data_IF_913369505869
#
_entry.id   IF_913369505869
#
_cell.length_a   1.000
_cell.length_b   1.000
_cell.length_c   1.000
_cell.angle_alpha   90.00
_cell.angle_beta   90.00
_cell.angle_gamma   90.00
#
_symmetry.space_group_name_H-M   'P 1'
#
loop_
_entity.id
_entity.type
_entity.pdbx_description
1 polymer ?
#
# COMPACT_ATOMS: atom_id res chain seq x y z
N UNK A 1 0.89 16.27 6.67
CA UNK A 1 0.23 16.93 5.54
C UNK A 1 -0.99 17.97 6.18
N UNK A 2 -1.34 18.77 5.47
CA UNK A 2 -2.50 19.41 6.16
C UNK A 2 -3.07 19.10 5.55
N UNK A 3 -4.74 18.47 5.47
CA UNK A 3 -5.76 17.78 4.45
C UNK A 3 -5.98 19.04 3.74
N UNK A 4 -7.04 19.15 2.60
CA UNK A 4 -7.38 20.13 1.52
C UNK A 4 -8.43 20.79 2.40
N UNK A 5 -8.73 21.70 2.47
CA UNK A 5 -9.53 22.55 3.03
C UNK A 5 -10.93 23.01 1.71
N UNK A 6 -10.94 22.84 0.49
CA UNK A 6 -11.90 22.58 -0.10
C UNK A 6 -11.80 21.45 -1.33
N UNK A 7 -12.76 21.48 -2.07
CA UNK A 7 -13.27 20.53 -3.52
C UNK A 7 -12.17 21.64 -4.20
N UNK A 8 -12.58 22.39 -4.38
CA UNK A 8 -11.67 22.98 -5.60
C UNK A 8 -9.97 23.45 -5.55
N UNK A 9 -9.33 23.38 -4.34
CA UNK A 9 -8.01 23.02 -4.09
C UNK A 9 -8.17 21.56 -4.55
N UNK A 10 -8.73 20.57 -4.33
CA UNK A 10 -8.60 19.39 -4.98
C UNK A 10 -8.52 19.13 -6.01
N UNK A 11 -9.15 19.81 -7.06
CA UNK A 11 -9.19 19.93 -8.32
C UNK A 11 -7.82 20.61 -8.73
N UNK A 12 -7.74 21.48 -8.35
CA UNK A 12 -6.41 22.31 -8.57
C UNK A 12 -4.85 21.61 -8.41
N UNK A 13 -5.25 20.61 -7.17
CA UNK A 13 -3.65 19.96 -6.99
C UNK A 13 -4.06 18.70 -7.67
N UNK A 14 -4.80 18.18 -8.09
CA UNK A 14 -5.18 17.07 -9.24
C UNK A 14 -4.48 17.51 -10.66
N UNK A 15 -5.05 18.84 -11.46
CA UNK A 15 -4.79 19.80 -12.43
C UNK A 15 -3.29 19.96 -12.60
N UNK A 16 -2.47 20.24 -11.83
CA UNK A 16 -1.44 20.42 -11.51
C UNK A 16 -0.26 19.16 -11.44
N UNK A 17 -0.26 18.25 -11.19
CA UNK A 17 -0.31 16.68 -11.34
C UNK A 17 -0.52 15.78 -13.05
N UNK A 18 -1.18 16.40 -13.86
CA UNK A 18 -1.23 16.12 -15.33
C UNK A 18 -2.97 15.31 -15.01
N UNK A 19 -3.99 15.25 -14.37
CA UNK A 19 -4.88 14.71 -14.27
C UNK A 19 -6.11 15.78 -13.62
N UNK A 20 -7.19 15.44 -14.68
CA UNK A 20 -8.30 16.48 -14.91
C UNK A 20 -9.45 15.61 -13.97
N UNK A 21 -10.06 15.94 -12.85
CA UNK A 21 -11.21 15.07 -12.30
C UNK A 21 -12.36 15.89 -12.67
N UNK A 22 -12.98 15.47 -12.76
CA UNK A 22 -15.09 16.14 -12.54
C UNK A 22 -15.12 16.40 -11.18
N UNK A 23 -16.31 16.93 -10.57
CA UNK A 23 -16.37 17.59 -9.53
C UNK A 23 -17.03 16.19 -8.79
N UNK A 24 -17.73 14.86 -9.16
CA UNK A 24 -17.69 14.14 -8.12
C UNK A 24 -16.03 13.14 -7.64
N UNK A 25 -15.46 13.31 -8.18
CA UNK A 25 -14.01 12.13 -7.86
C UNK A 25 -13.21 13.55 -6.74
N UNK A 26 -13.32 14.63 -7.77
CA UNK A 26 -12.87 15.80 -6.54
C UNK A 26 -13.45 15.79 -5.10
N UNK A 27 -14.49 16.05 -4.94
CA UNK A 27 -15.45 15.68 -3.67
C UNK A 27 -15.31 14.59 -3.34
N UNK A 28 -15.03 13.24 -3.79
CA UNK A 28 -14.85 12.27 -3.28
C UNK A 28 -13.71 11.93 -2.49
N UNK A 29 -12.49 12.32 -3.34
CA UNK A 29 -11.24 12.60 -3.13
C UNK A 29 -10.96 13.62 -1.77
N UNK A 30 -11.65 14.57 -1.49
CA UNK A 30 -11.80 15.71 -0.74
C UNK A 30 -12.27 15.07 0.67
N UNK A 31 -13.86 14.19 0.60
CA UNK A 31 -14.11 13.79 1.66
C UNK A 31 -13.07 12.35 2.19
N UNK A 32 -12.59 11.63 1.36
CA UNK A 32 -11.80 10.89 2.19
C UNK A 32 -10.59 11.21 2.85
N UNK A 33 -9.68 12.40 1.98
CA UNK A 33 -8.85 12.78 2.67
C UNK A 33 -9.16 13.73 4.41
N UNK A 34 -10.14 13.89 4.15
CA UNK A 34 -10.61 15.05 5.14
C UNK A 34 -11.33 14.30 6.63
N UNK A 35 -11.94 13.03 6.03
CA UNK A 35 -12.15 11.99 7.18
C UNK A 35 -11.55 11.04 7.43
N UNK A 36 -9.94 10.68 6.93
CA UNK A 36 -9.47 9.85 6.70
C UNK A 36 -9.97 8.26 6.46
N UNK A 37 -11.07 8.46 5.58
CA UNK A 37 -11.77 7.18 4.97
C UNK A 37 -11.29 6.78 3.97
N UNK A 38 -11.00 5.16 3.62
CA UNK A 38 -10.67 4.90 2.30
C UNK A 38 -11.53 5.12 1.38
N UNK A 39 -11.05 4.82 0.20
CA UNK A 39 -12.39 6.01 -1.02
C UNK A 39 -12.28 4.23 -2.08
N UNK A 40 -13.32 3.98 -2.14
CA UNK A 40 -13.44 3.22 -3.75
C UNK A 40 -13.43 3.79 -4.39
N UNK A 41 -13.31 2.90 -6.14
CA UNK A 41 -13.25 3.72 -7.10
C UNK A 41 -13.70 3.35 -8.13
N UNK A 42 -15.21 2.77 -8.50
CA UNK A 42 -15.87 2.16 -9.31
C UNK A 42 -15.93 2.85 -10.90
N UNK A 43 -16.00 2.12 -11.81
CA UNK A 43 -15.77 2.66 -13.30
C UNK A 43 -15.30 1.73 -14.24
N UNK A 44 -15.42 1.99 -15.54
CA UNK A 44 -15.16 1.07 -16.33
C UNK A 44 -13.80 0.90 -16.56
N UNK A 45 -12.61 -0.16 -16.73
CA UNK A 45 -11.55 -0.19 -17.10
C UNK A 45 -11.19 0.76 -18.11
N UNK A 46 -9.62 1.63 -17.73
CA UNK A 46 -9.03 2.71 -18.44
C UNK A 46 -9.93 4.52 -17.92
N UNK A 47 -10.49 4.10 -17.20
CA UNK A 47 -11.32 5.36 -16.85
C UNK A 47 -9.98 6.11 -16.01
N UNK A 48 -9.08 5.81 -15.62
CA UNK A 48 -7.79 6.40 -14.53
C UNK A 48 -7.81 6.64 -13.48
N UNK A 49 -8.39 5.36 -13.49
CA UNK A 49 -8.75 4.63 -11.26
C UNK A 49 -7.45 4.76 -11.02
N UNK A 50 -6.38 4.16 -11.61
CA UNK A 50 -5.34 3.33 -10.92
C UNK A 50 -3.76 4.90 -10.98
N UNK A 51 -4.10 5.56 -12.23
CA UNK A 51 -3.73 7.27 -12.36
C UNK A 51 -3.77 7.95 -10.81
N UNK A 52 -5.35 8.08 -10.77
CA UNK A 52 -5.71 9.17 -9.55
C UNK A 52 -4.81 8.67 -8.38
N UNK A 53 -4.52 7.05 -8.38
CA UNK A 53 -3.77 6.73 -7.04
C UNK A 53 -1.91 7.32 -7.02
N UNK A 54 -1.71 7.34 -8.14
CA UNK A 54 -0.32 7.83 -8.31
C UNK A 54 -0.38 9.28 -7.93
N UNK A 55 -1.39 10.00 -8.95
CA UNK A 55 -1.41 11.52 -8.75
C UNK A 55 -1.37 11.96 -7.16
N UNK A 56 -2.11 11.43 -6.54
CA UNK A 56 -2.20 11.24 -5.25
C UNK A 56 -0.99 10.87 -4.05
N UNK A 57 -0.34 10.13 -4.23
CA UNK A 57 0.39 9.92 -4.11
C UNK A 57 1.87 11.29 -4.19
N UNK A 58 2.00 11.85 -4.87
CA UNK A 58 2.42 12.64 -6.28
C UNK A 58 2.42 14.30 -5.01
N UNK A 59 1.17 14.54 -5.40
CA UNK A 59 0.34 15.61 -4.34
C UNK A 59 0.59 15.24 -2.81
N UNK A 60 0.81 14.18 -2.18
CA UNK A 60 0.80 14.25 -0.59
C UNK A 60 2.50 14.25 -0.82
N UNK A 61 3.25 13.41 -1.91
CA UNK A 61 4.32 12.92 -1.20
C UNK A 61 4.71 12.04 -0.66
N UNK A 62 3.46 11.66 -0.62
CA UNK A 62 3.67 9.54 0.01
C UNK A 62 4.38 9.09 -1.19
N UNK A 63 4.80 7.86 -0.43
CA UNK A 63 5.01 6.22 -1.40
C UNK A 63 4.18 6.07 -1.81
N UNK A 64 3.96 5.90 -3.71
CA UNK A 64 2.85 5.09 -4.01
C UNK A 64 2.76 3.70 -3.74
N UNK A 65 2.07 2.95 -3.43
CA UNK A 65 2.17 1.57 -3.25
C UNK A 65 0.79 0.71 -3.49
N UNK A 66 1.11 -0.76 -4.21
CA UNK A 66 -0.15 -0.95 -5.31
C UNK A 66 0.27 -2.74 -4.48
N UNK A 67 -1.04 -3.01 -4.20
CA UNK A 67 -1.38 -4.27 -4.00
C UNK A 67 -2.71 -4.75 -5.02
N UNK A 68 -1.91 -5.79 -6.51
CA UNK A 68 -2.59 -6.33 -7.05
C UNK A 68 -3.48 -8.04 -6.48
N UNK A 69 -4.59 -7.20 -6.47
CA UNK A 69 -5.53 -8.44 -6.07
C UNK A 69 -5.67 -9.60 -7.36
N UNK A 70 -5.70 -10.79 -7.36
CA UNK A 70 -5.94 -11.82 -8.25
C UNK A 70 -6.46 -13.39 -7.46
N UNK A 71 -6.99 -13.94 -8.25
CA UNK A 71 -7.46 -15.57 -7.99
C UNK A 71 -6.43 -16.40 -7.22
N UNK A 72 -6.24 -17.07 -5.86
CA UNK A 72 -5.05 -17.11 -5.32
C UNK A 72 -4.16 -16.43 -4.38
N UNK A 73 -4.27 -15.04 -4.89
CA UNK A 73 -3.47 -14.04 -4.08
C UNK A 73 -3.70 -14.56 -2.07
N UNK A 74 -2.84 -14.74 -1.38
CA UNK A 74 -2.37 -15.17 -0.23
C UNK A 74 -1.90 -13.69 1.08
N UNK A 75 -2.08 -14.00 2.09
CA UNK A 75 -1.34 -12.97 3.23
C UNK A 75 -0.01 -12.97 3.03
N UNK A 76 0.80 -14.01 2.65
CA UNK A 76 1.65 -13.86 2.70
C UNK A 76 2.58 -12.83 1.24
N UNK A 77 1.85 -12.84 0.27
CA UNK A 77 1.72 -12.18 -1.22
C UNK A 77 1.44 -10.66 -0.64
N UNK A 78 0.16 -10.27 0.44
CA UNK A 78 0.12 -9.11 0.47
C UNK A 78 0.84 -8.49 1.55
N UNK A 79 1.15 -9.41 2.91
CA UNK A 79 1.45 -8.51 3.82
C UNK A 79 3.29 -9.05 4.07
N UNK A 80 3.56 -10.12 4.39
CA UNK A 80 5.02 -10.20 4.46
C UNK A 80 5.41 -11.82 4.62
N UNK A 81 6.33 -11.75 3.94
CA UNK A 81 7.38 -13.04 3.62
C UNK A 81 8.40 -13.28 4.74
N UNK A 82 9.02 -14.30 4.58
CA UNK A 82 10.66 -14.48 5.53
C UNK A 82 11.88 -14.71 4.03
N UNK A 83 12.40 -13.98 3.97
CA UNK A 83 13.82 -14.31 3.39
C UNK A 83 14.81 -15.50 3.77
N UNK A 84 14.16 -16.99 3.48
CA UNK A 84 14.59 -18.15 3.82
C UNK A 84 15.99 -18.12 3.12
N UNK A 85 16.75 -17.89 1.79
CA UNK A 85 17.74 -17.40 1.26
C UNK A 85 18.46 -16.76 1.93
N UNK A 86 18.62 -15.72 2.07
CA UNK A 86 19.36 -14.98 3.51
C UNK A 86 19.51 -15.22 4.25
N UNK A 87 18.23 -15.88 4.97
CA UNK A 87 18.90 -16.36 6.47
C UNK A 87 19.52 -18.09 6.53
N UNK A 88 19.86 -18.73 4.95
CA UNK A 88 20.53 -19.64 5.08
C UNK A 88 22.00 -18.91 4.76
N UNK A 89 21.75 -18.06 4.08
CA UNK A 89 22.82 -17.53 3.45
C UNK A 89 23.56 -16.81 4.71
N UNK A 90 23.44 -16.37 5.76
CA UNK A 90 23.79 -15.82 6.72
C UNK A 90 24.21 -17.20 7.78
N UNK A 91 23.26 -17.48 7.73
CA UNK A 91 23.71 -18.74 9.17
C UNK A 91 25.14 -19.51 8.86
N UNK A 92 24.97 -19.69 7.17
CA UNK A 92 26.77 -20.29 6.60
C UNK A 92 27.72 -19.60 6.66
N UNK A 93 27.38 -18.20 6.78
CA UNK A 93 28.31 -17.65 6.48
C UNK A 93 29.15 -17.18 8.36
N UNK A 94 27.98 -17.36 9.17
CA UNK A 94 28.71 -17.44 10.74
C UNK A 94 29.40 -18.39 11.43
N UNK A 95 28.18 -19.30 10.81
CA UNK A 95 28.77 -20.81 11.08
C UNK A 95 30.52 -21.40 10.52
N UNK A 96 30.94 -20.82 8.73
CA UNK A 96 32.02 -20.81 8.37
C UNK A 96 33.00 -19.84 9.40
N UNK A 97 32.55 -19.02 10.05
CA UNK A 97 33.13 -17.69 11.19
C UNK A 97 33.37 -18.52 12.27
N UNK A 98 33.40 -19.77 12.90
CA UNK A 98 32.75 -20.70 14.05
C UNK A 98 32.14 -19.48 15.19
N UNK A 99 31.06 -18.51 14.34
CA UNK A 99 30.35 -18.50 15.41
C UNK A 99 29.21 -19.26 15.86
N UNK A 100 27.89 -18.46 16.30
CA UNK A 100 26.49 -19.13 16.82
C UNK A 100 25.51 -17.98 16.55
N UNK A 101 24.67 -18.77 15.95
CA UNK A 101 23.40 -17.68 15.51
C UNK A 101 22.40 -18.46 16.83
N UNK A 102 21.32 -17.23 17.34
CA UNK A 102 20.36 -17.44 18.44
C UNK A 102 19.19 -17.13 17.00
N UNK A 103 17.79 -18.19 17.81
CA UNK A 103 17.06 -18.28 16.70
C UNK A 103 16.25 -17.14 16.14
N UNK A 104 16.31 -16.43 17.55
CA UNK A 104 15.55 -14.74 17.49
C UNK A 104 16.27 -13.77 16.25
N UNK A 105 17.83 -13.87 16.03
CA UNK A 105 18.01 -13.20 14.59
C UNK A 105 17.98 -13.83 13.52
N UNK A 106 17.57 -14.92 13.24
CA UNK A 106 16.82 -15.28 12.18
C UNK A 106 15.27 -14.64 12.03
N UNK A 107 14.83 -14.86 13.14
CA UNK A 107 13.16 -14.05 12.76
C UNK A 107 13.28 -12.85 13.17
N UNK A 108 14.39 -11.52 12.83
CA UNK A 108 13.97 -10.51 12.85
C UNK A 108 13.84 -9.47 11.41
N UNK A 109 13.45 -8.38 11.56
CA UNK A 109 13.21 -7.89 10.78
C UNK A 109 13.82 -7.77 9.09
N UNK A 110 15.22 -7.96 9.84
CA UNK A 110 16.44 -7.77 8.62
C UNK A 110 16.31 -8.92 7.41
N UNK A 111 15.33 -10.20 7.77
CA UNK A 111 15.04 -11.57 7.08
C UNK A 111 13.44 -11.24 6.01
N UNK A 112 13.14 -9.92 7.16
CA UNK A 112 11.34 -9.78 6.75
C UNK A 112 11.27 -9.45 5.17
N UNK A 113 10.84 -9.77 4.52
CA UNK A 113 10.33 -9.37 2.92
C UNK A 113 9.05 -8.64 3.08
N UNK A 114 8.61 -7.07 3.34
CA UNK A 114 7.80 -6.30 3.17
C UNK A 114 7.09 -6.12 1.81
N UNK A 115 5.78 -6.90 1.99
CA UNK A 115 4.71 -6.73 0.76
C UNK A 115 3.79 -5.35 0.68
N UNK A 116 3.26 -5.52 -0.18
CA UNK A 116 2.42 -3.87 -0.08
C UNK A 116 1.71 -3.90 0.89
N UNK A 117 0.94 -4.12 1.81
CA UNK A 117 0.14 -3.87 3.17
C UNK A 117 1.34 -3.44 3.99
N UNK A 118 2.13 -4.80 4.56
CA UNK A 118 2.73 -4.13 5.53
C UNK A 118 3.74 -2.61 5.06
N UNK A 119 4.06 -2.78 3.92
CA UNK A 119 4.99 -2.09 3.32
C UNK A 119 4.00 -0.02 3.54
N UNK A 120 2.60 -0.08 3.27
CA UNK A 120 1.63 0.67 3.80
C UNK A 120 1.68 0.99 4.71
N UNK A 121 1.20 0.02 6.13
CA UNK A 121 0.59 0.32 7.27
C UNK A 121 2.41 0.46 7.89
N UNK A 122 3.18 -0.15 7.63
CA UNK A 122 4.60 0.66 8.41
C UNK A 122 4.89 2.15 8.61
N UNK A 123 4.28 2.24 7.46
CA UNK A 123 4.87 4.07 7.42
C UNK A 123 5.80 4.66 7.69
N UNK A 124 6.78 4.29 6.41
CA UNK A 124 8.30 4.11 6.86
C UNK A 124 9.27 5.64 6.56
N UNK A 125 7.79 6.72 5.96
CA UNK A 125 8.39 7.64 5.95
C UNK A 125 7.71 8.58 6.65
N UNK A 126 7.77 10.38 6.47
CA UNK A 126 7.26 10.84 7.19
C UNK A 126 6.17 12.04 6.36
N UNK A 127 5.56 10.94 5.39
CA UNK A 127 3.99 11.40 4.74
C UNK A 127 3.63 10.02 4.55
N UNK A 128 2.14 9.76 4.97
CA UNK A 128 2.11 8.67 4.73
C UNK A 128 1.70 8.12 3.26
N UNK A 129 1.71 6.97 2.87
CA UNK A 129 1.58 6.57 1.81
C UNK A 129 0.52 6.98 1.20
N UNK A 130 0.29 6.40 -0.18
CA UNK A 130 -1.25 5.98 -0.72
C UNK A 130 -1.25 4.53 -1.51
N UNK A 131 -1.73 3.75 -1.09
CA UNK A 131 -2.40 2.12 -1.14
C UNK A 131 -3.14 1.94 -1.86
N UNK A 132 -3.03 1.95 -3.39
CA UNK A 132 -3.99 1.09 -4.06
C UNK A 132 -3.97 -0.43 -4.26
N UNK A 133 -5.06 -0.78 -3.87
CA UNK A 133 -5.80 -1.94 -3.78
C UNK A 133 -6.67 -2.23 -5.41
N UNK A 134 -5.72 -2.82 -6.24
CA UNK A 134 -6.46 -3.01 -7.59
C UNK A 134 -6.99 -4.39 -7.52
N UNK A 135 -8.37 -4.58 -8.83
CA UNK A 135 -8.72 -5.82 -8.84
C UNK A 135 -8.80 -6.83 -7.53
N UNK A 136 -9.69 -5.81 -6.52
CA UNK A 136 -9.78 -6.71 -5.02
C UNK A 136 -11.21 -7.33 -5.60
N UNK A 137 -11.76 -7.58 -6.64
CA UNK A 137 -13.06 -8.29 -6.85
C UNK A 137 -12.62 -9.43 -7.75
N UNK A 138 -11.01 -9.84 -7.70
CA UNK A 138 -10.48 -11.06 -8.05
C UNK A 138 -9.64 -11.89 -7.32
N UNK A 139 -10.34 -11.19 -6.05
CA UNK A 139 -9.70 -12.10 -4.66
C UNK A 139 -10.65 -12.98 -4.42
N UNK A 140 -10.12 -13.79 -3.52
CA UNK A 140 -10.85 -15.09 -2.94
C UNK A 140 -11.89 -14.18 -1.83
N UNK A 141 -12.79 -14.96 -1.35
CA UNK A 141 -13.75 -14.36 -0.30
C UNK A 141 -12.95 -14.41 0.95
N UNK A 142 -11.83 -15.06 1.26
CA UNK A 142 -11.09 -15.06 2.77
C UNK A 142 -10.21 -14.04 2.81
N UNK A 143 -9.66 -13.41 1.48
CA UNK A 143 -9.05 -12.54 1.59
C UNK A 143 -9.76 -11.24 1.41
N UNK A 144 -11.09 -10.87 0.58
CA UNK A 144 -11.54 -10.12 0.76
C UNK A 144 -12.02 -9.49 2.10
N UNK A 145 -12.41 -10.50 2.98
CA UNK A 145 -12.73 -10.34 3.93
C UNK A 145 -11.51 -9.84 5.36
N UNK A 146 -9.96 -10.61 5.04
CA UNK A 146 -9.13 -10.41 6.10
C UNK A 146 -9.13 -8.62 5.32
N UNK A 147 -8.69 -8.13 4.20
CA UNK A 147 -8.84 -6.79 3.67
C UNK A 147 -9.69 -6.13 4.69
N UNK A 148 -11.47 -6.61 4.54
CA UNK A 148 -12.28 -5.91 5.46
C UNK A 148 -11.86 -5.42 6.66
N UNK A 149 -11.29 -6.27 7.25
CA UNK A 149 -10.85 -6.52 8.99
C UNK A 149 -9.73 -5.49 9.27
N UNK A 150 -8.66 -5.62 8.04
CA UNK A 150 -7.78 -4.00 8.19
C UNK A 150 -7.99 -2.93 7.83
N UNK A 151 -8.90 -2.57 6.94
CA UNK A 151 -9.29 -1.34 7.00
C UNK A 151 -10.36 -1.22 7.56
N UNK A 152 -10.73 -1.86 8.34
CA UNK A 152 -11.76 -1.12 9.36
C UNK A 152 -11.89 -0.55 10.51
N UNK A 153 -10.53 -0.48 11.38
CA UNK A 153 -10.17 0.51 12.02
C UNK A 153 -9.38 1.99 11.70
#
# INVERSE_FOLDING_TARGET
>A
MRGPESVSEVAEALAAHDYVADDGLATAVFLALRLGRPLLLEGEAGVGKTEVAKVLARWTGGEFVRLQCYEGIDVAQAVYEWDYSRQLLHLRAVEAGGGHIDEDELYSERFLVRRPLLRAIAGVGPVPPVLLVDEVDRADDEFEAFLLEILSD
#
